data_IF_113649340572
#
_entry.id   IF_113649340572
#
_cell.length_a   1.000
_cell.length_b   1.000
_cell.length_c   1.000
_cell.angle_alpha   90.00
_cell.angle_beta   90.00
_cell.angle_gamma   90.00
#
_symmetry.space_group_name_H-M   'P 1'
#
loop_
_entity.id
_entity.type
_entity.pdbx_description
1 polymer ?
#
# COMPACT_ATOMS: atom_id res chain seq x y z
N UNK A 1 21.12 2.33 -17.09
CA UNK A 1 22.37 3.24 -16.61
C UNK A 1 23.64 1.57 -16.10
N UNK A 2 24.72 1.62 -16.38
CA UNK A 2 25.51 0.30 -15.88
C UNK A 2 26.19 0.99 -14.68
N UNK A 3 26.48 -0.15 -13.57
CA UNK A 3 27.08 0.10 -12.34
C UNK A 3 27.60 -1.02 -12.04
N UNK A 4 28.29 -0.52 -11.00
CA UNK A 4 29.16 -2.50 -10.11
C UNK A 4 27.91 -3.25 -9.45
N UNK A 5 26.82 -2.45 -8.79
CA UNK A 5 25.51 -3.01 -8.03
C UNK A 5 23.98 -2.79 -8.69
N UNK A 6 23.31 -3.40 -8.93
CA UNK A 6 22.03 -3.34 -9.13
C UNK A 6 21.13 -2.30 -7.72
N UNK A 7 20.88 -1.23 -8.42
CA UNK A 7 20.25 -0.10 -7.66
C UNK A 7 19.43 0.75 -8.03
N UNK A 8 18.23 1.35 -7.24
CA UNK A 8 17.74 2.60 -8.23
C UNK A 8 17.43 3.75 -7.27
N UNK A 9 17.92 4.56 -8.09
CA UNK A 9 17.44 6.10 -7.66
C UNK A 9 16.38 6.89 -7.77
N UNK A 10 15.95 8.01 -7.11
CA UNK A 10 15.03 8.93 -7.80
C UNK A 10 14.57 9.82 -7.22
N UNK A 11 14.46 10.99 -8.13
CA UNK A 11 13.90 12.13 -7.58
C UNK A 11 12.34 12.70 -8.02
N UNK A 12 12.18 13.72 -7.71
CA UNK A 12 10.49 14.28 -7.91
C UNK A 12 10.17 13.78 -9.26
N UNK A 13 10.97 14.15 -10.33
CA UNK A 13 10.43 13.64 -11.51
C UNK A 13 10.79 12.21 -12.60
N UNK A 14 11.89 11.84 -11.94
CA UNK A 14 12.49 10.76 -12.52
C UNK A 14 13.07 9.73 -11.86
N UNK A 15 12.90 8.57 -12.21
CA UNK A 15 13.39 7.24 -11.52
C UNK A 15 14.32 6.70 -12.36
N UNK A 16 15.84 6.56 -11.60
CA UNK A 16 16.42 5.61 -12.66
C UNK A 16 17.16 4.34 -11.66
N UNK A 17 17.03 3.42 -12.83
CA UNK A 17 17.41 1.75 -12.35
C UNK A 17 19.09 1.93 -12.84
N UNK A 18 19.88 1.64 -11.79
CA UNK A 18 21.50 1.01 -12.31
C UNK A 18 21.19 -0.18 -11.93
N UNK A 19 22.27 -0.96 -13.35
CA UNK A 19 22.10 -2.41 -13.47
C UNK A 19 23.45 -2.54 -13.99
N UNK A 20 24.22 -4.15 -13.53
CA UNK A 20 24.98 -4.20 -13.94
C UNK A 20 25.36 -4.68 -15.63
N UNK A 21 23.85 -4.91 -16.32
CA UNK A 21 24.01 -5.25 -17.22
C UNK A 21 22.71 -4.51 -18.06
N UNK A 22 23.20 -4.00 -19.08
CA UNK A 22 22.29 -2.67 -19.48
C UNK A 22 21.13 -3.55 -20.64
N UNK A 23 21.86 -4.64 -21.37
CA UNK A 23 20.88 -5.24 -21.96
C UNK A 23 20.26 -6.68 -21.62
N UNK A 24 20.09 -6.74 -20.23
CA UNK A 24 19.36 -7.65 -18.96
C UNK A 24 18.32 -7.05 -18.84
N UNK A 25 16.95 -7.10 -19.72
CA UNK A 25 15.75 -6.73 -19.12
C UNK A 25 14.89 -7.32 -18.25
N UNK A 26 14.80 -8.30 -17.96
CA UNK A 26 14.65 -9.08 -17.02
C UNK A 26 15.12 -8.86 -15.15
N UNK A 27 16.85 -8.27 -15.22
CA UNK A 27 17.30 -7.70 -14.28
C UNK A 27 17.01 -6.44 -13.84
N UNK A 28 16.98 -5.56 -15.09
CA UNK A 28 16.12 -4.33 -14.82
C UNK A 28 14.61 -4.21 -14.10
N UNK A 29 13.90 -5.13 -14.64
CA UNK A 29 12.76 -5.17 -14.32
C UNK A 29 12.54 -5.96 -12.51
N UNK A 30 13.20 -6.69 -12.54
CA UNK A 30 13.51 -7.31 -11.08
C UNK A 30 13.86 -5.70 -9.79
N UNK A 31 15.20 -5.38 -10.47
CA UNK A 31 15.60 -4.59 -9.69
C UNK A 31 14.46 -3.30 -9.64
N UNK A 32 13.93 -3.00 -10.59
CA UNK A 32 12.37 -2.14 -9.93
C UNK A 32 11.25 -2.77 -9.12
N UNK A 33 11.03 -3.94 -9.14
CA UNK A 33 10.42 -4.27 -8.42
C UNK A 33 10.51 -4.56 -7.00
N UNK A 34 11.72 -4.99 -6.69
CA UNK A 34 12.59 -4.75 -5.74
C UNK A 34 13.02 -3.26 -4.88
N UNK A 35 12.87 -2.47 -5.61
CA UNK A 35 12.93 -0.69 -5.46
C UNK A 35 11.40 -0.30 -5.13
N UNK A 36 10.44 -0.76 -5.45
CA UNK A 36 8.70 -0.12 -5.47
C UNK A 36 8.76 -1.16 -4.56
N UNK A 37 9.01 -2.30 -4.20
CA UNK A 37 8.56 -3.03 -2.60
C UNK A 37 8.83 -2.66 -1.62
N UNK A 38 10.58 -2.45 -1.04
CA UNK A 38 10.66 -1.56 0.07
C UNK A 38 10.61 -0.66 -0.03
N UNK A 39 10.33 0.78 -0.83
CA UNK A 39 9.61 1.87 -0.55
C UNK A 39 8.47 2.09 -0.83
N UNK A 40 7.54 0.81 -0.97
CA UNK A 40 6.27 1.07 -0.60
C UNK A 40 5.89 0.39 0.99
N UNK A 41 6.86 -0.90 0.79
CA UNK A 41 6.99 -0.88 2.82
C UNK A 41 7.10 0.28 3.70
N UNK A 42 8.22 0.87 3.16
CA UNK A 42 8.83 2.19 4.37
C UNK A 42 7.26 2.90 4.33
N UNK A 43 6.62 3.25 3.70
CA UNK A 43 5.49 4.12 3.25
C UNK A 43 4.41 3.55 4.31
N UNK A 44 4.12 2.10 4.06
CA UNK A 44 3.11 1.45 4.39
C UNK A 44 3.62 1.33 6.18
N UNK A 45 4.99 0.60 6.42
CA UNK A 45 5.51 0.92 7.77
C UNK A 45 4.83 2.17 8.73
N UNK A 46 5.33 3.56 7.92
CA UNK A 46 5.54 4.44 8.29
C UNK A 46 3.47 5.15 8.77
N UNK A 47 2.53 4.67 8.31
CA UNK A 47 1.21 5.05 7.68
C UNK A 47 0.51 4.25 9.00
N UNK A 48 1.35 2.84 8.76
CA UNK A 48 0.72 1.94 9.70
C UNK A 48 0.60 2.42 11.27
N UNK A 49 1.70 2.78 11.21
CA UNK A 49 2.61 2.83 12.47
C UNK A 49 1.82 4.31 13.42
N UNK A 50 1.55 5.54 12.16
CA UNK A 50 0.79 6.61 12.60
C UNK A 50 -0.72 6.40 13.39
N UNK A 51 -1.45 5.59 12.38
CA UNK A 51 -2.92 5.57 12.13
C UNK A 51 -2.84 3.79 13.43
N UNK A 52 -2.32 3.24 14.06
CA UNK A 52 -2.64 1.78 14.87
C UNK A 52 -3.15 2.65 16.44
N UNK A 53 -1.90 3.58 16.85
CA UNK A 53 -2.88 3.71 18.49
C UNK A 53 -4.79 4.27 18.37
N UNK A 54 -4.93 4.67 17.50
CA UNK A 54 -6.54 4.88 17.18
C UNK A 54 -7.02 3.17 17.36
N UNK A 55 -6.91 1.89 16.37
CA UNK A 55 -7.03 0.67 16.89
C UNK A 55 -6.68 -0.01 18.13
N UNK A 56 -5.30 0.12 17.97
CA UNK A 56 -4.56 -0.13 19.56
C UNK A 56 -6.44 0.23 20.91
N UNK A 57 -6.63 1.51 20.86
CA UNK A 57 -7.74 1.60 22.31
C UNK A 57 -8.90 1.23 22.16
N UNK A 58 -8.95 0.27 20.63
CA UNK A 58 -10.28 -0.92 20.15
C UNK A 58 -9.92 -2.45 20.54
N UNK A 59 -9.08 -2.77 20.91
CA UNK A 59 -7.90 -3.48 21.31
C UNK A 59 -7.78 -4.42 20.08
N UNK A 60 -7.38 -4.01 18.64
CA UNK A 60 -6.35 -4.66 17.76
C UNK A 60 -5.01 -4.45 18.43
N UNK A 61 -4.60 -5.94 17.82
CA UNK A 61 -3.21 -6.18 17.70
C UNK A 61 -2.80 -5.47 16.53
N UNK A 62 -1.26 -4.95 16.67
CA UNK A 62 -0.36 -4.48 15.39
C UNK A 62 -0.29 -5.71 14.30
N UNK A 63 -1.03 -5.47 13.19
CA UNK A 63 -1.06 -7.18 12.47
C UNK A 63 0.25 -7.24 11.56
N UNK A 64 0.62 -7.75 10.92
CA UNK A 64 1.81 -8.04 9.71
C UNK A 64 0.99 -7.22 8.72
N UNK A 65 2.13 -7.00 8.48
CA UNK A 65 1.81 -6.19 6.92
C UNK A 65 2.55 -6.83 5.88
N UNK A 66 1.77 -6.98 4.99
CA UNK A 66 2.17 -7.53 3.42
C UNK A 66 2.20 -7.11 2.22
N UNK A 67 3.13 -7.59 1.39
CA UNK A 67 2.49 -6.44 0.18
C UNK A 67 2.52 -7.47 -0.76
N UNK A 68 1.52 -7.53 -1.85
CA UNK A 68 1.52 -8.38 -2.87
C UNK A 68 0.82 -8.19 -4.01
N UNK A 69 1.19 -8.27 -5.45
CA UNK A 69 0.36 -8.41 -6.58
C UNK A 69 -0.98 -8.47 -6.33
N UNK A 70 -2.10 -7.90 -6.52
CA UNK A 70 -3.04 -8.16 -6.31
C UNK A 70 -3.95 -7.81 -8.02
N UNK A 71 -4.75 -8.42 -8.24
CA UNK A 71 -5.66 -8.14 -9.21
C UNK A 71 -7.24 -7.21 -9.86
N UNK A 72 -7.35 -7.22 -8.42
CA UNK A 72 -8.89 -6.45 -8.47
C UNK A 72 -8.73 -6.12 -6.87
N UNK A 73 -7.83 -5.80 -6.06
CA UNK A 73 -8.32 -5.18 -4.76
C UNK A 73 -6.50 -4.03 -4.68
N UNK A 74 -7.31 -2.88 -3.71
CA UNK A 74 -5.90 -2.29 -3.32
C UNK A 74 -5.40 -3.10 -1.86
N UNK A 75 -6.02 -3.83 -1.22
CA UNK A 75 -5.73 -4.52 -0.23
C UNK A 75 -6.27 -5.25 0.44
N UNK A 76 -6.26 -6.23 1.54
CA UNK A 76 -7.23 -7.09 2.04
C UNK A 76 -6.88 -7.24 3.75
N UNK A 77 -7.97 -7.77 4.24
CA UNK A 77 -7.37 -8.00 5.86
C UNK A 77 -7.99 -9.43 6.34
N UNK A 78 -6.75 -10.04 7.03
CA UNK A 78 -7.18 -11.27 7.51
C UNK A 78 -7.39 -10.90 8.92
N UNK A 79 -8.48 -10.71 9.41
CA UNK A 79 -8.50 -10.48 11.00
C UNK A 79 -8.49 -11.34 12.13
N UNK A 80 -8.04 -12.98 11.93
CA UNK A 80 -8.21 -14.32 12.39
C UNK A 80 -6.57 -14.61 12.84
N UNK A 81 -6.01 -13.61 11.37
CA UNK A 81 -4.30 -14.60 11.09
C UNK A 81 -4.01 -12.94 11.49
N UNK A 82 -4.42 -11.97 11.65
CA UNK A 82 -3.75 -10.35 12.10
C UNK A 82 -2.72 -10.10 10.99
N UNK A 83 -2.99 -9.94 9.61
CA UNK A 83 -2.46 -10.05 8.24
C UNK A 83 -3.37 -9.06 7.73
N UNK A 84 -2.61 -7.96 7.63
CA UNK A 84 -3.06 -6.91 6.46
C UNK A 84 -1.59 -6.89 4.96
N UNK A 85 -2.64 -7.36 4.12
CA UNK A 85 -1.95 -7.18 2.52
C UNK A 85 -2.44 -6.39 1.90
N UNK A 86 -1.37 -5.52 0.87
CA UNK A 86 -1.35 -4.31 0.32
C UNK A 86 -0.85 -4.37 -0.98
N UNK A 87 -1.49 -4.03 -2.43
CA UNK A 87 -1.42 -3.95 -3.49
C UNK A 87 0.13 -3.10 -3.98
N UNK A 88 0.68 -3.97 -4.60
CA UNK A 88 2.42 -3.49 -4.57
C UNK A 88 1.78 -2.16 -5.90
N UNK A 89 0.38 -2.13 -6.19
CA UNK A 89 0.43 -1.05 -7.43
C UNK A 89 0.13 0.50 -6.44
N UNK A 90 -0.04 0.53 -5.01
CA UNK A 90 -0.04 1.08 -4.54
C UNK A 90 1.15 2.66 -4.43
N UNK A 91 1.95 1.95 -5.17
CA UNK A 91 3.36 2.75 -4.68
C UNK A 91 3.25 3.97 -6.43
N UNK A 92 2.68 3.28 -6.91
CA UNK A 92 1.90 4.84 -8.07
C UNK A 92 0.80 5.65 -7.51
N UNK A 93 0.44 5.39 -6.34
CA UNK A 93 -0.84 6.23 -6.19
C UNK A 93 -0.27 7.08 -4.76
N UNK A 94 -0.93 8.63 -4.73
CA UNK A 94 -1.05 9.48 -4.07
C UNK A 94 -0.91 8.75 -2.57
N UNK A 95 -0.34 9.62 -1.51
CA UNK A 95 -0.27 8.72 -0.36
C UNK A 95 -1.20 8.90 0.57
N UNK A 96 -1.88 9.96 0.27
CA UNK A 96 -3.39 10.21 1.22
C UNK A 96 -4.66 8.88 0.56
N UNK A 97 -4.14 8.55 -0.66
CA UNK A 97 -4.88 7.54 -0.89
C UNK A 97 -4.80 6.05 -0.54
N UNK A 98 -3.52 5.96 -0.24
CA UNK A 98 -2.49 5.08 0.48
C UNK A 98 -2.77 4.85 1.91
N UNK A 99 -3.05 6.12 2.38
CA UNK A 99 -3.79 6.11 3.86
C UNK A 99 -5.26 5.86 4.15
N UNK A 100 -6.25 6.32 2.72
CA UNK A 100 -7.24 5.48 3.08
C UNK A 100 -7.28 4.43 2.69
N UNK A 101 -6.76 3.48 2.34
CA UNK A 101 -6.35 1.93 2.11
C UNK A 101 -6.34 1.19 3.48
N UNK A 102 -4.97 1.84 4.53
CA UNK A 102 -4.61 1.57 5.50
C UNK A 102 -5.81 1.55 6.19
N UNK A 103 -6.49 2.82 6.53
CA UNK A 103 -7.43 3.20 7.62
C UNK A 103 -8.79 1.73 6.93
N UNK A 104 -9.03 1.35 5.72
CA UNK A 104 -10.08 0.82 5.40
C UNK A 104 -9.85 -0.40 5.86
N UNK A 105 -8.39 -1.23 5.40
CA UNK A 105 -8.25 -2.70 6.07
C UNK A 105 -8.31 -2.60 7.51
N UNK A 106 -8.10 -1.73 7.95
CA UNK A 106 -7.59 -1.30 9.61
C UNK A 106 -8.89 -1.88 10.23
N UNK A 107 -9.86 -1.21 9.47
CA UNK A 107 -11.41 -0.90 10.13
C UNK A 107 -12.15 -2.31 10.26
N UNK A 108 -11.40 -3.18 9.14
CA UNK A 108 -11.96 -4.61 8.90
C UNK A 108 -11.94 -5.53 10.44
N UNK A 109 -10.89 -5.15 11.14
CA UNK A 109 -10.47 -5.68 12.65
C UNK A 109 -11.56 -5.59 13.43
N UNK A 110 -12.30 -4.61 13.24
CA UNK A 110 -13.73 -4.02 13.96
C UNK A 110 -15.03 -5.05 13.33
N UNK A 111 -15.11 -4.88 12.18
CA UNK A 111 -16.45 -5.04 11.08
C UNK A 111 -15.75 -5.66 9.87
N UNK A 112 -16.31 -6.71 9.89
CA UNK A 112 -15.82 -7.71 8.47
C UNK A 112 -16.25 -7.41 7.55
N UNK A 113 -17.72 -6.98 7.28
CA UNK A 113 -18.12 -6.70 5.92
C UNK A 113 -18.28 -4.94 6.02
N UNK A 114 -18.65 -4.61 4.93
CA UNK A 114 -18.73 -2.96 4.86
C UNK A 114 -20.53 -2.62 5.04
N UNK A 115 -20.41 -3.21 6.23
CA UNK A 115 -21.89 -2.77 6.68
C UNK A 115 -21.88 -1.56 6.78
N UNK A 116 -23.28 -0.93 7.40
CA UNK A 116 -23.40 0.57 7.83
C UNK A 116 -22.47 1.02 8.98
N UNK A 117 -22.29 -0.05 9.82
CA UNK A 117 -21.37 -0.14 10.95
C UNK A 117 -20.01 0.00 10.28
N UNK A 118 -19.61 -0.39 9.33
CA UNK A 118 -18.66 -0.19 8.65
C UNK A 118 -17.85 0.91 8.52
N UNK A 119 -18.95 1.57 7.82
CA UNK A 119 -18.64 3.38 7.12
C UNK A 119 -18.69 4.52 8.32
N UNK A 120 -19.76 4.03 8.88
CA UNK A 120 -19.70 4.79 10.51
C UNK A 120 -18.39 4.14 11.38
N UNK A 121 -17.39 3.81 11.37
CA UNK A 121 -16.40 3.71 11.88
C UNK A 121 -15.24 4.41 11.13
N UNK A 122 -15.67 4.29 9.59
CA UNK A 122 -14.66 4.77 8.44
C UNK A 122 -15.18 6.42 8.64
N UNK A 123 -16.12 6.88 8.73
CA UNK A 123 -16.25 8.28 9.05
C UNK A 123 -16.12 9.03 9.95
N UNK A 124 -15.68 8.08 11.58
CA UNK A 124 -14.80 8.21 12.25
C UNK A 124 -13.90 8.70 12.43
N UNK A 125 -12.66 7.36 12.13
CA UNK A 125 -11.74 7.23 12.10
C UNK A 125 -11.01 8.06 10.41
N UNK A 126 -11.81 8.44 9.74
CA UNK A 126 -11.15 9.35 8.31
C UNK A 126 -12.47 10.06 7.54
N UNK A 127 -12.77 10.90 8.59
CA UNK A 127 -13.97 12.03 7.53
C UNK A 127 -14.15 12.50 6.50
N UNK A 128 -13.10 12.22 5.56
CA UNK A 128 -12.81 12.51 4.23
C UNK A 128 -12.61 11.02 3.16
N UNK A 129 -12.96 9.73 4.03
CA UNK A 129 -12.97 8.78 3.26
C UNK A 129 -13.15 8.78 2.11
N UNK A 130 -14.23 9.32 1.81
CA UNK A 130 -15.27 8.85 0.47
C UNK A 130 -14.65 9.82 -0.37
N UNK A 131 -13.88 11.17 -0.39
CA UNK A 131 -13.53 12.10 -1.44
C UNK A 131 -11.88 10.99 -1.66
N UNK A 132 -11.46 10.67 -0.40
CA UNK A 132 -10.28 9.49 -1.17
C UNK A 132 -10.58 8.48 -1.91
N UNK A 133 -11.72 7.53 -1.68
CA UNK A 133 -12.29 6.61 -2.23
C UNK A 133 -12.03 7.41 -3.57
N UNK A 134 -13.07 8.29 -3.69
CA UNK A 134 -13.32 8.75 -5.42
C UNK A 134 -12.06 9.12 -6.21
N UNK A 135 -10.94 9.37 -5.31
CA UNK A 135 -9.43 10.00 -5.93
C UNK A 135 -8.99 8.64 -6.18
N UNK A 136 -8.83 7.80 -5.32
CA UNK A 136 -8.30 6.52 -5.70
C UNK A 136 -8.83 5.37 -7.33
N UNK A 137 -10.27 5.35 -7.44
CA UNK A 137 -10.74 5.29 -8.32
C UNK A 137 -10.12 5.49 -9.38
N UNK A 138 -9.38 6.56 -9.44
CA UNK A 138 -8.96 6.89 -10.67
C UNK A 138 -7.71 6.45 -11.28
N UNK A 139 -7.14 5.59 -10.33
CA UNK A 139 -6.00 4.84 -10.34
C UNK A 139 -6.00 3.39 -10.91
N UNK A 140 -7.55 3.27 -10.98
CA UNK A 140 -8.03 1.65 -11.37
C UNK A 140 -7.29 0.91 -12.61
N UNK A 141 -6.82 1.83 -13.35
CA UNK A 141 -5.52 1.33 -14.49
C UNK A 141 -4.50 1.17 -14.06
N UNK A 142 -3.88 1.28 -13.18
CA UNK A 142 -2.62 1.13 -12.51
C UNK A 142 -2.25 -0.67 -12.03
N UNK A 143 -3.58 -0.80 -12.19
CA UNK A 143 -3.67 -2.41 -11.01
C UNK A 143 -3.86 -3.03 -12.41
N UNK A 144 -2.94 -4.02 -12.95
CA UNK A 144 -2.63 -4.66 -13.82
C UNK A 144 -3.62 -6.27 -13.67
N UNK A 145 -4.52 -6.00 -14.61
CA UNK A 145 -5.17 -7.37 -14.55
C UNK A 145 -4.59 -8.76 -15.56
#
# INVERSE_FOLDING_TARGET
MQSDKNYVESDENNITIYVKNLDDIALKMKTFESYKRKTLMNVLNEICNRIYPTFKSYGVDFPEIRIRKMVSRWGSCMPTKKVVTFNTALFFVPIDCVEYVAVHEFTHFLHLNHSKEFHSAMTVFMPDWEIRKQKLQKYIFAVER
#
